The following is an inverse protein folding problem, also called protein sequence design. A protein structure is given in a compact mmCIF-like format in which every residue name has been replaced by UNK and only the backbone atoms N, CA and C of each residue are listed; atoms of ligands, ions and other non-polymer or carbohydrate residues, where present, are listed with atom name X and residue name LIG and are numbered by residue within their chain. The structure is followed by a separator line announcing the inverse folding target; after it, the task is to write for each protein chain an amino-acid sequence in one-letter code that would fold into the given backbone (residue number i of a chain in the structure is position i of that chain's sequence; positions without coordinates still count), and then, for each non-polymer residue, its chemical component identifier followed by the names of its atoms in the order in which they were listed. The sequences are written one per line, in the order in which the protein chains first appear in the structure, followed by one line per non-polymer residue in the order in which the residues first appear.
data_IF_156742360363
#
_entry.id   IF_156742360363
#
_cell.length_a   1.000
_cell.length_b   1.000
_cell.length_c   1.000
_cell.angle_alpha   90.00
_cell.angle_beta   90.00
_cell.angle_gamma   90.00
#
_symmetry.space_group_name_H-M   'P 1'
#
loop_
_entity.id
_entity.type
_entity.pdbx_description
1 polymer ?
#
# COMPACT_ATOMS: atom_id res chain seq x y z
N UNK A 1 -45.52 -26.08 0.36
CA UNK A 1 -45.36 -25.12 -0.75
C UNK A 1 -44.43 -23.94 -0.38
N UNK A 2 -44.18 -23.85 1.33
CA UNK A 2 -43.29 -22.48 1.66
C UNK A 2 -42.04 -22.69 1.84
N UNK A 3 -41.54 -23.96 2.12
CA UNK A 3 -40.24 -24.75 2.52
C UNK A 3 -38.94 -24.07 0.98
N UNK A 4 -39.50 -24.04 -0.06
CA UNK A 4 -38.64 -23.87 -1.22
C UNK A 4 -38.35 -22.43 -1.11
N UNK A 5 -38.88 -21.60 -0.65
CA UNK A 5 -38.42 -19.78 -0.72
C UNK A 5 -37.13 -19.80 0.24
N UNK A 6 -36.75 -20.69 1.38
CA UNK A 6 -36.31 -19.79 2.60
C UNK A 6 -34.48 -20.04 1.70
N UNK A 7 -34.48 -21.26 1.38
CA UNK A 7 -32.96 -21.56 0.37
C UNK A 7 -32.37 -20.46 -0.81
N UNK A 8 -33.55 -19.78 -1.11
CA UNK A 8 -33.35 -19.04 -2.45
C UNK A 8 -32.46 -17.33 -1.64
N UNK A 9 -32.78 -17.61 -0.25
CA UNK A 9 -32.37 -16.64 0.78
C UNK A 9 -30.88 -16.63 1.39
N UNK A 10 -30.52 -17.24 0.73
CA UNK A 10 -28.77 -17.56 1.11
C UNK A 10 -27.93 -16.03 0.30
N UNK A 11 -28.18 -14.93 1.16
CA UNK A 11 -27.95 -13.53 0.89
C UNK A 11 -26.69 -13.29 0.30
N UNK A 12 -25.36 -14.26 0.62
CA UNK A 12 -23.99 -14.29 0.82
C UNK A 12 -23.92 -14.60 -0.78
N UNK A 13 -24.72 -15.39 -0.74
CA UNK A 13 -23.91 -16.30 -2.27
C UNK A 13 -24.60 -16.40 -3.29
N UNK A 14 -25.87 -15.41 -3.07
CA UNK A 14 -26.91 -15.43 -4.37
C UNK A 14 -27.04 -14.14 -4.65
N UNK A 15 -26.35 -13.24 -4.29
CA UNK A 15 -26.28 -11.80 -4.26
C UNK A 15 -26.25 -11.24 -5.91
N UNK A 16 -25.65 -11.95 -6.65
CA UNK A 16 -25.67 -11.88 -8.12
C UNK A 16 -26.96 -12.12 -8.36
N UNK A 17 -27.79 -12.88 -8.48
CA UNK A 17 -28.79 -13.79 -8.52
C UNK A 17 -29.68 -12.44 -8.11
N UNK A 18 -29.88 -12.09 -6.82
CA UNK A 18 -30.73 -10.93 -6.21
C UNK A 18 -30.53 -9.88 -7.36
N UNK A 19 -29.76 -9.54 -8.02
CA UNK A 19 -29.36 -8.42 -8.24
C UNK A 19 -29.74 -8.22 -10.00
N UNK A 20 -29.69 -9.79 -10.62
CA UNK A 20 -30.27 -10.21 -12.30
C UNK A 20 -31.74 -10.04 -11.80
N UNK A 21 -32.39 -10.73 -10.69
CA UNK A 21 -33.59 -10.58 -10.79
C UNK A 21 -33.92 -9.45 -10.43
N UNK A 22 -33.80 -8.53 -9.77
CA UNK A 22 -33.90 -7.02 -9.63
C UNK A 22 -34.34 -6.64 -11.14
N UNK A 23 -32.94 -6.66 -11.85
CA UNK A 23 -32.46 -5.83 -12.72
C UNK A 23 -33.59 -6.18 -13.77
N UNK A 24 -33.78 -8.05 -14.17
CA UNK A 24 -34.81 -8.31 -14.90
C UNK A 24 -36.23 -7.86 -14.35
N UNK A 25 -36.89 -7.58 -12.84
CA UNK A 25 -38.00 -7.14 -12.96
C UNK A 25 -38.21 -5.75 -13.13
N UNK A 26 -37.42 -4.72 -12.65
CA UNK A 26 -37.64 -3.65 -13.04
C UNK A 26 -37.00 -2.88 -14.48
N UNK A 27 -36.54 -3.85 -15.56
CA UNK A 27 -36.74 -3.73 -17.08
C UNK A 27 -37.86 -4.13 -17.31
N UNK A 28 -38.42 -5.48 -16.89
CA UNK A 28 -39.71 -5.78 -17.34
C UNK A 28 -40.86 -5.26 -17.20
N UNK A 29 -40.83 -4.50 -16.11
CA UNK A 29 -41.99 -3.62 -15.20
C UNK A 29 -41.92 -2.13 -16.00
N UNK A 30 -40.51 -1.91 -16.29
CA UNK A 30 -40.73 -0.72 -17.33
C UNK A 30 -40.77 -1.08 -18.69
N UNK A 31 -40.73 -2.00 -19.29
CA UNK A 31 -41.29 -2.24 -21.00
C UNK A 31 -42.64 -2.54 -20.61
N UNK A 32 -43.28 -3.48 -19.28
CA UNK A 32 -45.10 -3.31 -19.49
C UNK A 32 -45.51 -2.28 -19.55
N UNK A 33 -45.13 -1.11 -18.76
CA UNK A 33 -45.58 -0.07 -18.27
C UNK A 33 -45.87 0.46 -19.91
N UNK A 34 -44.37 0.52 -20.63
CA UNK A 34 -44.55 1.72 -21.62
C UNK A 34 -45.32 0.90 -23.18
N UNK A 35 -45.28 -0.44 -23.16
CA UNK A 35 -46.17 -0.82 -23.85
C UNK A 35 -47.80 -0.52 -23.47
N UNK A 36 -48.33 0.09 -22.44
CA UNK A 36 -49.56 0.02 -21.88
C UNK A 36 -49.85 1.23 -21.89
N UNK A 37 -49.01 1.98 -21.95
CA UNK A 37 -48.67 3.78 -21.79
C UNK A 37 -48.54 4.01 -23.68
N UNK A 38 -48.68 3.35 -24.66
CA UNK A 38 -48.45 3.49 -25.66
C UNK A 38 -49.74 3.71 -26.52
N UNK A 39 -51.11 3.20 -25.76
CA UNK A 39 -52.61 3.39 -26.67
C UNK A 39 -53.40 4.37 -25.90
N UNK A 40 -53.34 5.68 -26.74
CA UNK A 40 -53.66 6.57 -26.02
C UNK A 40 -55.68 6.81 -25.52
N UNK A 41 -55.87 7.78 -24.63
CA UNK A 41 -57.01 7.49 -23.97
C UNK A 41 -57.85 7.72 -25.00
N UNK A 42 -59.02 6.74 -24.11
CA UNK A 42 -60.39 7.18 -25.00
C UNK A 42 -61.30 7.46 -23.61
N UNK A 43 -62.06 8.36 -23.59
CA UNK A 43 -63.33 9.10 -22.97
C UNK A 43 -64.12 8.28 -22.26
N UNK A 44 -64.39 8.01 -20.87
CA UNK A 44 -65.13 7.25 -20.54
C UNK A 44 -64.98 6.12 -19.29
N UNK A 45 -63.77 6.21 -18.62
CA UNK A 45 -63.33 5.04 -17.70
C UNK A 45 -63.40 5.82 -16.15
N UNK A 46 -63.23 4.97 -15.56
CA UNK A 46 -63.87 5.51 -13.96
C UNK A 46 -62.24 5.22 -13.48
N UNK A 47 -62.11 6.24 -11.96
CA UNK A 47 -60.77 5.57 -11.37
C UNK A 47 -60.37 4.47 -10.79
N UNK A 48 -60.89 3.60 -11.12
CA UNK A 48 -60.93 2.33 -10.34
C UNK A 48 -61.22 0.86 -11.18
N UNK A 49 -61.32 1.21 -12.61
CA UNK A 49 -62.16 0.32 -13.61
C UNK A 49 -61.03 -0.37 -14.11
N UNK A 50 -60.49 -1.39 -14.14
CA UNK A 50 -59.57 -2.60 -14.58
C UNK A 50 -60.10 -3.24 -15.87
N UNK A 51 -59.88 -2.36 -16.94
CA UNK A 51 -60.28 -3.07 -18.00
C UNK A 51 -59.49 -3.06 -19.19
N UNK A 52 -59.13 -3.52 -20.15
CA UNK A 52 -58.08 -3.52 -21.61
C UNK A 52 -58.41 -2.48 -22.47
N UNK A 53 -58.45 -1.26 -22.26
CA UNK A 53 -59.21 -0.10 -22.62
C UNK A 53 -58.73 1.10 -21.83
N UNK A 54 -58.67 0.86 -20.25
CA UNK A 54 -59.16 2.18 -19.67
C UNK A 54 -57.60 2.70 -18.98
N UNK A 55 -56.87 3.39 -18.54
CA UNK A 55 -55.73 4.07 -18.16
C UNK A 55 -55.74 4.13 -16.36
N UNK A 56 -54.74 3.89 -16.30
CA UNK A 56 -54.40 3.57 -14.76
C UNK A 56 -54.50 5.36 -14.41
N UNK A 57 -55.52 5.67 -13.41
CA UNK A 57 -55.07 7.19 -13.09
C UNK A 57 -53.79 7.58 -12.38
N UNK A 58 -53.47 8.77 -13.13
CA UNK A 58 -51.99 9.18 -12.65
C UNK A 58 -51.94 9.90 -11.33
N UNK A 59 -52.29 9.41 -10.50
CA UNK A 59 -51.36 9.02 -8.68
C UNK A 59 -51.08 7.68 -8.93
N UNK A 60 -51.62 6.82 -9.35
CA UNK A 60 -51.10 5.52 -9.34
C UNK A 60 -49.59 5.33 -10.31
N UNK A 61 -49.78 5.98 -11.13
CA UNK A 61 -48.48 6.48 -12.37
C UNK A 61 -47.20 6.92 -11.03
N UNK A 62 -47.43 8.10 -10.30
CA UNK A 62 -46.71 8.78 -9.23
C UNK A 62 -45.88 7.81 -8.32
N UNK A 63 -47.14 6.84 -7.62
CA UNK A 63 -46.68 6.09 -6.61
C UNK A 63 -46.31 4.99 -7.30
N UNK A 64 -45.80 4.52 -8.37
CA UNK A 64 -45.01 3.89 -9.12
C UNK A 64 -43.49 4.13 -9.38
N UNK A 65 -43.85 4.92 -9.46
CA UNK A 65 -42.51 5.70 -9.96
C UNK A 65 -41.69 5.99 -8.56
N UNK A 66 -42.11 6.84 -7.74
CA UNK A 66 -41.50 7.06 -6.39
C UNK A 66 -41.40 5.66 -5.59
N UNK A 67 -42.16 4.95 -5.96
CA UNK A 67 -41.90 3.31 -5.45
C UNK A 67 -40.03 2.81 -6.35
N UNK A 68 -40.47 2.31 -7.70
CA UNK A 68 -39.71 2.04 -8.48
C UNK A 68 -37.98 2.88 -7.90
N UNK A 69 -38.24 3.92 -7.90
CA UNK A 69 -37.01 5.13 -7.84
C UNK A 69 -36.40 4.65 -6.67
N UNK A 70 -37.11 4.90 -5.71
CA UNK A 70 -37.30 4.63 -3.98
C UNK A 70 -36.20 3.49 -4.25
N UNK A 71 -36.78 2.20 -4.61
CA UNK A 71 -36.26 1.11 -4.16
C UNK A 71 -34.72 0.65 -4.81
N UNK A 72 -35.04 1.66 -6.03
CA UNK A 72 -33.74 1.44 -7.19
C UNK A 72 -32.22 2.63 -6.12
N UNK A 73 -33.02 3.33 -5.64
CA UNK A 73 -32.10 4.09 -4.61
C UNK A 73 -31.88 3.17 -3.51
N UNK A 74 -32.28 2.46 -2.87
CA UNK A 74 -31.65 1.82 -1.96
C UNK A 74 -30.78 1.00 -2.35
N UNK A 75 -31.52 -0.46 -3.49
CA UNK A 75 -30.15 -1.06 -3.99
C UNK A 75 -28.78 -0.18 -4.32
N UNK A 76 -29.01 1.28 -4.69
CA UNK A 76 -27.48 1.75 -5.22
C UNK A 76 -27.13 2.02 -3.91
N UNK A 77 -27.71 2.48 -3.29
CA UNK A 77 -26.67 2.83 -1.82
C UNK A 77 -26.55 1.54 -0.92
N UNK A 78 -27.31 0.41 -0.69
CA UNK A 78 -26.92 -1.26 -0.50
C UNK A 78 -25.26 -1.60 -1.33
N UNK A 79 -25.40 -1.16 -2.32
CA UNK A 79 -24.21 -1.41 -3.34
C UNK A 79 -23.01 -0.64 -2.88
N UNK A 80 -22.97 0.62 -2.88
CA UNK A 80 -21.81 1.67 -2.74
C UNK A 80 -21.49 1.16 -1.38
N UNK A 81 -22.60 0.62 -0.29
CA UNK A 81 -22.30 1.01 1.37
C UNK A 81 -21.13 -0.55 1.05
N UNK A 82 -21.50 -1.82 0.42
CA UNK A 82 -20.61 -2.57 0.15
C UNK A 82 -19.28 -2.50 0.05
N UNK A 83 -18.98 -1.66 -1.28
CA UNK A 83 -18.09 -1.10 -2.09
C UNK A 83 -17.33 -0.39 -0.70
N UNK A 84 -17.98 0.64 -0.23
CA UNK A 84 -17.02 1.44 0.42
C UNK A 84 -16.12 0.53 1.79
N UNK A 85 -16.72 0.03 2.13
CA UNK A 85 -16.34 -1.08 3.35
C UNK A 85 -15.46 -1.73 2.86
N UNK A 86 -15.12 -2.80 1.54
CA UNK A 86 -14.78 -3.45 0.82
C UNK A 86 -13.21 -2.30 0.79
N UNK A 87 -13.51 -1.07 0.20
CA UNK A 87 -12.64 -0.26 -0.31
C UNK A 87 -11.41 0.03 1.63
N UNK A 88 -12.34 0.36 2.07
CA UNK A 88 -11.81 0.71 3.77
C UNK A 88 -10.47 -0.85 4.27
N UNK A 89 -11.59 -1.22 4.19
CA UNK A 89 -10.44 -2.54 4.36
C UNK A 89 -9.16 -3.15 3.87
N UNK A 90 -9.23 -2.48 2.58
CA UNK A 90 -8.53 -2.80 1.64
C UNK A 90 -7.06 -1.81 1.55
N UNK A 91 -7.37 -0.50 2.12
CA UNK A 91 -6.60 0.66 2.56
C UNK A 91 -5.84 0.68 3.70
N UNK A 92 -6.92 0.00 5.03
CA UNK A 92 -6.51 -0.31 6.10
C UNK A 92 -5.38 -1.53 6.12
N UNK A 93 -5.81 -2.91 5.35
CA UNK A 93 -4.57 -3.56 5.36
C UNK A 93 -3.01 -3.36 4.38
N UNK A 94 -2.95 -1.98 3.47
CA UNK A 94 -2.41 -1.62 2.77
C UNK A 94 -1.42 -0.88 3.77
N UNK A 95 -2.37 -0.06 4.35
CA UNK A 95 -1.71 0.61 5.57
C UNK A 95 -0.87 -0.25 6.70
N UNK A 96 -1.45 -0.86 6.88
CA UNK A 96 -0.89 -1.97 8.08
C UNK A 96 0.35 -2.41 7.42
N UNK A 97 0.20 -2.94 6.28
CA UNK A 97 1.83 -3.28 5.24
C UNK A 97 2.38 -2.71 4.90
N UNK A 98 2.52 -1.14 4.74
CA UNK A 98 2.96 -0.18 5.12
C UNK A 98 4.21 0.24 5.81
N UNK A 99 2.81 0.07 7.53
CA UNK A 99 3.88 0.29 8.46
C UNK A 99 4.72 -0.93 9.11
N UNK A 100 4.35 -1.77 8.58
CA UNK A 100 5.26 -3.11 9.28
C UNK A 100 6.60 -3.02 8.20
N UNK A 101 6.34 -3.02 7.01
CA UNK A 101 7.39 -2.33 6.49
C UNK A 101 8.86 -1.26 6.49
N UNK A 102 7.80 -0.12 6.95
CA UNK A 102 8.68 1.28 7.45
C UNK A 102 9.31 -0.08 8.90
N UNK A 103 8.71 -0.46 10.16
CA UNK A 103 9.28 -0.62 11.07
C UNK A 103 10.30 -1.94 10.98
N UNK A 104 10.62 -2.77 9.70
CA UNK A 104 11.15 -3.56 9.55
C UNK A 104 12.23 -3.05 8.47
N UNK A 105 12.30 -2.27 7.87
CA UNK A 105 12.97 -1.09 7.04
C UNK A 105 14.22 -0.72 8.03
N UNK A 106 13.40 -0.07 8.94
CA UNK A 106 13.97 0.79 10.07
C UNK A 106 14.93 0.01 11.26
N UNK A 107 14.42 -0.96 11.38
CA UNK A 107 15.28 -2.08 12.06
C UNK A 107 16.26 -2.57 11.54
N UNK A 108 16.45 -3.01 10.12
CA UNK A 108 17.15 -3.52 9.57
C UNK A 108 18.81 -2.62 9.40
N UNK A 109 18.26 -1.50 8.72
CA UNK A 109 18.81 -0.61 8.54
C UNK A 109 19.79 0.10 9.98
N UNK A 110 18.84 0.14 10.74
CA UNK A 110 20.12 0.77 12.19
C UNK A 110 20.80 -0.71 12.66
N UNK A 111 20.25 -1.85 12.03
CA UNK A 111 21.57 -2.65 12.45
C UNK A 111 22.64 -3.04 11.65
N UNK A 112 22.26 -2.86 9.54
CA UNK A 112 23.57 -2.12 9.24
C UNK A 112 24.34 -1.26 9.44
N UNK A 113 23.74 -0.34 9.98
CA UNK A 113 24.63 1.33 9.93
C UNK A 113 25.13 0.70 11.91
N UNK A 114 25.11 -0.12 12.80
CA UNK A 114 25.69 -0.90 13.24
C UNK A 114 27.07 -1.73 12.91
N UNK A 115 26.71 -2.23 11.99
CA UNK A 115 27.63 -3.36 11.50
C UNK A 115 29.01 -2.25 10.83
N UNK A 116 28.20 -1.50 10.28
CA UNK A 116 28.98 -0.48 9.78
C UNK A 116 29.94 0.34 11.10
N UNK A 117 29.43 0.66 11.84
CA UNK A 117 30.40 1.71 12.74
C UNK A 117 30.97 0.63 13.51
N UNK A 118 30.90 -1.04 13.62
CA UNK A 118 31.90 -1.87 14.20
C UNK A 118 33.31 -1.98 13.06
N UNK A 119 32.43 -2.23 11.64
CA UNK A 119 33.80 -2.35 10.43
C UNK A 119 34.68 -1.10 10.54
N UNK A 120 34.09 0.08 10.73
CA UNK A 120 35.19 1.16 10.37
C UNK A 120 35.61 1.61 11.82
N UNK A 121 35.07 0.96 13.11
CA UNK A 121 36.33 0.80 13.93
C UNK A 121 37.49 0.14 14.10
N UNK A 122 36.77 -1.35 13.46
CA UNK A 122 37.63 -2.45 13.48
C UNK A 122 39.29 -1.52 12.45
N UNK A 123 38.78 -1.16 11.56
CA UNK A 123 39.61 -0.48 10.36
C UNK A 123 40.47 0.38 10.81
N UNK A 124 39.93 1.58 11.85
CA UNK A 124 40.39 2.22 12.33
C UNK A 124 41.94 2.04 13.37
N UNK A 125 41.67 0.85 13.92
CA UNK A 125 42.01 0.08 15.23
C UNK A 125 43.42 -0.49 14.32
N UNK A 126 43.09 -1.18 13.28
CA UNK A 126 44.03 -1.97 12.34
C UNK A 126 44.87 -1.02 11.98
N UNK A 127 44.77 0.24 11.01
CA UNK A 127 45.30 1.30 10.62
C UNK A 127 46.40 2.00 11.86
N UNK A 128 45.72 1.88 13.30
CA UNK A 128 46.63 2.19 14.17
C UNK A 128 47.94 1.50 14.15
N UNK A 129 47.69 0.04 14.23
CA UNK A 129 48.34 -0.93 14.53
C UNK A 129 49.36 -1.16 13.36
N UNK A 130 48.89 -0.80 12.37
CA UNK A 130 49.75 -1.04 10.71
C UNK A 130 50.56 0.14 11.19
N UNK A 131 50.63 1.51 11.66
CA UNK A 131 51.68 2.58 11.44
C UNK A 131 52.29 2.67 12.57
N UNK A 132 52.13 1.25 13.88
CA UNK A 132 52.86 1.53 15.10
C UNK A 132 53.85 0.41 14.70
N UNK A 133 53.82 -0.48 14.52
CA UNK A 133 54.61 -2.20 14.11
C UNK A 133 54.70 -2.47 12.77
N UNK A 134 55.97 -2.14 12.41
CA UNK A 134 56.52 -2.05 10.65
C UNK A 134 56.66 -3.76 10.34
N UNK A 135 56.84 -4.48 11.50
CA UNK A 135 56.83 -6.14 11.51
C UNK A 135 55.94 -6.49 10.52
N UNK A 136 54.84 -6.02 10.98
CA UNK A 136 53.28 -6.87 10.51
C UNK A 136 52.91 -6.37 9.27
N UNK A 137 53.56 -5.48 8.31
CA UNK A 137 52.73 -5.03 7.45
C UNK A 137 51.82 -5.66 6.66
N UNK A 138 52.50 -6.69 6.12
CA UNK A 138 52.20 -7.44 5.12
C UNK A 138 50.77 -7.93 5.72
N UNK A 139 50.28 -8.42 7.12
CA UNK A 139 49.73 -9.30 7.38
C UNK A 139 48.69 -8.33 7.91
N UNK A 140 48.87 -6.69 8.42
CA UNK A 140 47.92 -5.80 8.78
C UNK A 140 47.35 -5.37 7.34
N UNK A 141 48.05 -5.12 6.29
CA UNK A 141 47.56 -4.56 5.34
C UNK A 141 46.82 -5.51 4.13
N UNK A 142 46.77 -6.80 4.38
CA UNK A 142 45.89 -7.67 3.86
C UNK A 142 44.61 -7.73 4.64
N UNK A 143 44.69 -7.16 5.80
CA UNK A 143 43.45 -7.34 7.18
C UNK A 143 42.71 -6.44 6.62
N UNK A 144 43.20 -5.29 6.45
CA UNK A 144 42.75 -3.78 6.21
C UNK A 144 41.81 -3.96 4.32
N UNK A 145 42.35 -4.72 3.68
CA UNK A 145 41.89 -4.58 2.63
C UNK A 145 40.61 -5.63 2.54
N UNK A 146 40.73 -6.74 3.49
CA UNK A 146 39.74 -7.36 3.76
C UNK A 146 38.41 -6.68 4.64
N UNK A 147 38.67 -6.10 5.75
CA UNK A 147 38.02 -4.78 6.42
C UNK A 147 37.12 -4.21 5.22
N UNK A 148 37.70 -3.61 3.94
CA UNK A 148 37.16 -2.43 2.83
C UNK A 148 36.23 -2.92 2.38
N UNK A 149 36.75 -4.37 2.02
CA UNK A 149 35.79 -5.44 1.10
C UNK A 149 34.56 -5.28 2.00
N UNK A 150 34.61 -6.05 3.28
CA UNK A 150 33.44 -6.44 3.75
C UNK A 150 32.58 -4.64 4.40
N UNK A 151 33.08 -3.93 4.17
CA UNK A 151 32.75 -2.54 4.32
C UNK A 151 31.69 -1.97 3.20
N UNK A 152 32.72 -2.33 2.01
CA UNK A 152 31.94 -2.54 0.69
C UNK A 152 30.42 -3.21 0.63
N UNK A 153 30.50 -4.54 1.13
CA UNK A 153 29.08 -5.67 1.03
C UNK A 153 27.79 -4.57 1.74
N UNK A 154 28.39 -3.88 3.11
CA UNK A 154 27.58 -3.76 4.32
C UNK A 154 26.84 -2.55 3.28
N UNK A 155 27.62 -1.48 3.08
CA UNK A 155 27.61 -0.09 2.19
C UNK A 155 26.14 -0.32 1.03
N UNK A 156 26.69 -1.58 -0.18
CA UNK A 156 25.40 -2.19 -0.90
C UNK A 156 24.29 -2.63 -0.51
N UNK A 157 24.76 -3.67 0.69
CA UNK A 157 23.36 -3.80 1.37
C UNK A 157 22.33 -2.94 1.80
N UNK A 158 23.46 -2.00 2.67
CA UNK A 158 22.22 -0.24 2.64
C UNK A 158 21.47 0.26 2.00
N UNK A 159 22.06 0.14 0.49
CA UNK A 159 21.35 0.86 -0.32
C UNK A 159 20.36 -0.03 -0.92
N UNK A 160 20.75 -1.22 -1.06
CA UNK A 160 19.49 -1.59 -1.31
C UNK A 160 18.20 -1.97 -0.44
N UNK A 161 18.65 -2.27 0.84
CA UNK A 161 17.39 -1.79 1.59
C UNK A 161 16.87 -0.53 1.94
N UNK A 162 17.13 0.59 1.11
CA UNK A 162 17.25 2.20 1.16
C UNK A 162 16.64 2.18 -0.01
N UNK A 163 16.72 1.44 -1.21
CA UNK A 163 16.18 1.33 -2.57
C UNK A 163 14.87 0.51 -2.41
N UNK A 164 14.41 -0.29 -1.97
CA UNK A 164 13.44 -1.32 -1.81
C UNK A 164 12.27 -1.00 -0.79
N UNK A 165 13.00 0.22 0.49
CA UNK A 165 11.99 0.91 1.63
C UNK A 165 11.93 2.57 1.33
N UNK A 166 12.05 2.74 0.04
CA UNK A 166 11.97 4.32 -0.43
C UNK A 166 10.77 4.40 -0.12
N UNK A 167 9.39 4.28 -0.69
CA UNK A 167 8.30 4.42 -0.25
C UNK A 167 7.72 4.79 1.12
N UNK A 168 8.56 4.44 1.77
CA UNK A 168 8.23 4.13 3.78
C UNK A 168 9.35 4.82 4.49
N UNK A 169 10.52 4.91 4.02
CA UNK A 169 11.93 5.63 4.42
C UNK A 169 11.56 7.10 4.37
N UNK A 170 11.65 8.08 5.05
CA UNK A 170 11.71 9.51 5.35
C UNK A 170 12.61 10.09 4.03
N UNK A 171 12.30 11.13 3.35
CA UNK A 171 13.49 11.50 2.28
C UNK A 171 14.61 12.08 3.37
N UNK A 172 14.63 12.82 4.44
CA UNK A 172 16.13 13.17 5.43
C UNK A 172 16.76 11.86 5.55
N UNK A 173 16.16 11.08 5.87
CA UNK A 173 16.56 9.80 6.31
C UNK A 173 17.48 8.67 5.04
N UNK A 174 16.94 8.69 3.98
CA UNK A 174 17.49 8.76 2.52
C UNK A 174 18.49 9.33 2.19
N UNK A 175 18.30 10.74 2.06
CA UNK A 175 19.79 11.90 1.95
C UNK A 175 20.61 11.45 2.51
N UNK A 176 20.55 11.18 4.14
CA UNK A 176 21.62 10.55 4.83
C UNK A 176 22.27 9.65 5.25
N UNK A 177 21.60 8.57 4.29
CA UNK A 177 21.70 7.56 3.66
C UNK A 177 22.93 7.65 2.23
N UNK A 178 22.48 8.06 1.62
CA UNK A 178 23.27 8.65 0.47
C UNK A 178 24.62 9.14 0.64
N UNK A 179 24.41 10.38 1.87
CA UNK A 179 25.54 10.83 2.41
C UNK A 179 26.82 10.00 2.96
N UNK A 180 26.22 9.15 3.71
CA UNK A 180 27.06 7.99 4.59
C UNK A 180 27.80 6.86 3.67
N UNK A 181 27.17 6.81 2.25
CA UNK A 181 27.68 5.67 1.37
C UNK A 181 28.71 6.83 0.73
N UNK A 182 28.35 7.54 0.52
CA UNK A 182 29.97 8.86 -0.44
C UNK A 182 30.66 8.86 0.24
N UNK A 183 30.84 9.04 1.96
CA UNK A 183 31.96 9.00 2.91
C UNK A 183 32.57 7.62 2.74
N UNK A 184 31.51 6.57 2.62
CA UNK A 184 32.39 5.03 2.47
C UNK A 184 32.80 4.59 1.35
N UNK A 185 33.35 5.33 -0.02
CA UNK A 185 33.08 5.27 -0.97
C UNK A 185 35.25 5.45 -1.21
N UNK A 186 35.72 5.76 -0.68
CA UNK A 186 37.41 5.82 -0.01
C UNK A 186 37.54 5.73 1.52
N UNK A 187 37.29 5.50 2.20
CA UNK A 187 37.20 5.74 3.78
C UNK A 187 38.80 5.83 4.20
N UNK A 188 39.80 5.31 3.58
CA UNK A 188 41.06 5.09 3.69
C UNK A 188 42.31 5.74 2.70
N UNK A 189 42.68 6.32 2.57
CA UNK A 189 44.24 7.00 1.86
C UNK A 189 45.44 6.39 2.37
N UNK A 190 46.38 5.80 1.74
CA UNK A 190 47.54 5.43 1.42
C UNK A 190 48.00 6.38 0.95
N UNK A 191 48.87 7.02 1.23
CA UNK A 191 50.31 8.16 1.17
C UNK A 191 51.37 7.70 2.16
N UNK A 192 52.58 8.24 1.32
CA UNK A 192 53.81 7.62 2.26
C UNK A 192 54.05 6.56 2.99
N UNK A 193 53.57 5.45 2.88
CA UNK A 193 53.63 4.09 3.21
C UNK A 193 52.95 4.23 4.16
N UNK A 194 51.77 5.36 5.02
CA UNK A 194 51.26 5.56 6.40
C UNK A 194 49.66 5.15 5.57
N UNK A 195 48.92 4.50 6.30
CA UNK A 195 47.18 4.28 6.54
C UNK A 195 46.95 5.68 7.07
N UNK A 196 45.81 6.50 6.37
CA UNK A 196 44.95 7.26 7.15
C UNK A 196 43.97 7.63 7.47
N UNK A 197 43.30 7.42 8.21
CA UNK A 197 40.88 7.73 8.38
C UNK A 197 40.89 8.28 8.86
N UNK A 198 41.01 9.50 7.84
CA UNK A 198 40.87 11.35 7.62
C UNK A 198 38.96 10.98 8.27
N UNK A 199 37.92 10.19 7.51
CA UNK A 199 36.51 10.71 7.96
C UNK A 199 36.26 9.63 8.60
N UNK A 200 36.94 9.16 9.79
CA UNK A 200 36.21 7.87 11.14
C UNK A 200 35.14 8.85 11.42
N UNK A 201 35.58 10.31 12.12
CA UNK A 201 34.33 10.56 13.05
C UNK A 201 33.40 11.47 12.43
N UNK A 202 33.48 11.77 11.38
CA UNK A 202 32.76 12.55 10.45
C UNK A 202 31.26 11.19 10.01
N UNK A 203 31.78 10.12 9.70
CA UNK A 203 31.34 8.92 9.18
C UNK A 203 30.31 8.68 10.61
N UNK A 204 31.48 8.34 11.77
CA UNK A 204 30.29 8.10 12.76
C UNK A 204 29.27 9.23 13.33
N UNK A 205 29.48 10.59 13.16
CA UNK A 205 28.46 11.54 13.38
C UNK A 205 27.28 11.17 12.43
N UNK A 206 27.24 11.12 11.44
CA UNK A 206 26.47 11.18 10.43
C UNK A 206 25.58 9.82 10.71
N UNK A 207 25.92 8.68 10.79
CA UNK A 207 25.54 7.55 10.76
C UNK A 207 24.53 7.56 12.25
N UNK A 208 25.23 8.09 13.29
CA UNK A 208 24.54 8.71 14.70
C UNK A 208 23.20 9.19 14.13
N UNK A 209 23.20 10.39 13.64
CA UNK A 209 22.52 11.36 13.11
C UNK A 209 21.45 11.07 12.24
N UNK A 210 21.62 10.07 11.07
CA UNK A 210 20.98 9.33 10.43
C UNK A 210 20.09 8.57 11.10
N UNK A 211 20.89 7.46 12.35
CA UNK A 211 19.56 6.41 12.80
C UNK A 211 18.55 6.79 13.27
N UNK A 212 18.98 8.67 13.94
CA UNK A 212 17.78 9.04 15.08
C UNK A 212 16.73 9.43 13.97
N UNK A 213 16.79 9.42 12.70
CA UNK A 213 15.40 9.67 11.88
C UNK A 213 14.86 8.56 10.99
N UNK A 214 15.54 7.45 11.67
CA UNK A 214 14.82 5.69 11.38
C UNK A 214 13.96 5.47 12.82
#
# INVERSE_FOLDING_TARGET
MIRNLESLFDYRKNFRVIILVFFSVVVLFSFTSNIVYGAGVSEGCGIFDIKSGCDLSGWMHLVIDVAATGLLALFLHSLASKHTKKLELIITNQENKRIRKEKFSNESLKNDFTALLFNISVINQTIKKFNANPEEHDNLSQKIKEELSRLENISLTIQHTSLTSSEVIKPEALTGIQQIRRLIQSPVKFDDGIYSFNRYDEIKEKVTNTSKLL
#
